data_IF_777931163314
#
_entry.id   IF_777931163314
#
_cell.length_a   1.000
_cell.length_b   1.000
_cell.length_c   1.000
_cell.angle_alpha   90.00
_cell.angle_beta   90.00
_cell.angle_gamma   90.00
#
_symmetry.space_group_name_H-M   'P 1'
#
loop_
_entity.id
_entity.type
_entity.pdbx_description
1 polymer ?
#
# COMPACT_ATOMS: atom_id res chain seq x y z
N UNK A 1 16.98 -19.30 -10.68
CA UNK A 1 16.79 -18.01 -9.29
C UNK A 1 15.90 -19.11 -8.51
N UNK A 2 16.57 -19.42 -7.56
CA UNK A 2 15.50 -20.05 -6.69
C UNK A 2 15.83 -19.41 -4.67
N UNK A 3 15.17 -18.54 -4.34
CA UNK A 3 15.05 -17.65 -3.19
C UNK A 3 14.87 -18.93 -2.42
N UNK A 4 16.15 -18.74 -1.43
CA UNK A 4 15.50 -19.76 0.13
C UNK A 4 14.31 -18.69 0.97
N UNK A 5 14.05 -19.88 1.70
CA UNK A 5 13.05 -19.31 2.85
C UNK A 5 12.87 -18.11 3.78
N UNK A 6 14.32 -17.35 3.95
CA UNK A 6 14.73 -16.53 4.67
C UNK A 6 14.28 -14.85 4.12
N UNK A 7 14.03 -15.32 2.42
CA UNK A 7 14.47 -14.65 1.44
C UNK A 7 12.92 -14.64 1.03
N UNK A 8 12.76 -15.73 0.79
CA UNK A 8 10.63 -15.56 0.45
C UNK A 8 10.22 -15.21 1.95
N UNK A 9 10.56 -15.29 3.28
CA UNK A 9 9.27 -14.72 4.34
C UNK A 9 9.54 -13.02 4.25
N UNK A 10 10.91 -12.73 4.16
CA UNK A 10 11.20 -10.99 3.89
C UNK A 10 9.89 -10.59 3.04
N UNK A 11 10.09 -11.16 1.84
CA UNK A 11 9.27 -10.80 0.17
C UNK A 11 8.03 -10.99 1.05
N UNK A 12 7.68 -12.10 1.44
CA UNK A 12 6.44 -11.88 1.89
C UNK A 12 5.43 -11.16 2.77
N UNK A 13 6.13 -11.16 3.34
CA UNK A 13 6.04 -9.54 4.56
C UNK A 13 5.60 -8.14 4.17
N UNK A 14 6.77 -8.00 3.29
CA UNK A 14 7.12 -6.60 2.41
C UNK A 14 5.28 -6.54 1.33
N UNK A 15 5.19 -7.89 0.96
CA UNK A 15 4.06 -8.27 0.03
C UNK A 15 2.77 -8.23 0.64
N UNK A 16 2.70 -8.70 1.56
CA UNK A 16 1.21 -8.84 2.65
C UNK A 16 0.73 -6.95 2.97
N UNK A 17 2.29 -6.63 3.78
CA UNK A 17 1.92 -5.07 3.92
C UNK A 17 1.63 -4.34 2.92
N UNK A 18 1.80 -4.37 1.75
CA UNK A 18 1.68 -3.69 0.51
C UNK A 18 0.43 -3.71 -0.31
N UNK A 19 -0.12 -5.21 0.06
CA UNK A 19 -1.60 -5.73 -0.34
C UNK A 19 -3.19 -5.51 0.86
N UNK A 20 -2.44 -4.61 2.18
CA UNK A 20 -3.44 -4.47 3.37
C UNK A 20 -3.77 -5.78 3.23
N UNK A 21 -3.07 -7.40 3.56
CA UNK A 21 -3.63 -8.89 3.97
C UNK A 21 -3.03 -9.14 5.05
N UNK A 22 -4.26 -8.62 5.76
CA UNK A 22 -4.24 -9.01 7.76
C UNK A 22 -3.46 -10.26 7.94
N UNK A 23 -4.50 -10.95 7.42
CA UNK A 23 -3.86 -12.87 7.44
C UNK A 23 -2.83 -12.84 6.99
N UNK A 24 -2.69 -12.72 5.65
CA UNK A 24 -1.14 -12.76 5.50
C UNK A 24 -0.01 -13.02 6.23
N UNK A 25 -0.12 -11.30 6.63
CA UNK A 25 0.98 -10.43 7.76
C UNK A 25 1.34 -11.48 8.74
N UNK A 26 0.05 -11.83 9.46
CA UNK A 26 0.11 -12.66 10.81
C UNK A 26 0.72 -13.60 10.16
N UNK A 27 0.29 -14.49 9.12
CA UNK A 27 1.34 -16.05 8.77
C UNK A 27 2.82 -15.83 8.49
N UNK A 28 3.08 -15.05 8.08
CA UNK A 28 4.28 -14.62 7.56
C UNK A 28 5.35 -13.98 8.38
N UNK A 29 4.57 -13.17 9.57
CA UNK A 29 5.50 -12.76 10.66
C UNK A 29 5.43 -14.03 11.64
N UNK A 30 4.79 -14.96 11.88
CA UNK A 30 5.11 -16.21 12.52
C UNK A 30 5.99 -16.89 11.85
N UNK A 31 6.19 -17.00 10.57
CA UNK A 31 7.31 -18.42 9.73
C UNK A 31 8.66 -17.26 9.46
N UNK A 32 8.41 -16.20 9.56
CA UNK A 32 9.63 -15.44 9.50
C UNK A 32 10.45 -15.72 11.09
N UNK A 33 9.80 -15.83 12.29
CA UNK A 33 10.24 -16.16 13.15
C UNK A 33 11.01 -17.35 13.43
N UNK A 34 9.89 -18.37 12.71
CA UNK A 34 10.84 -19.67 12.84
C UNK A 34 11.54 -19.98 12.11
N UNK A 35 12.01 -18.86 11.05
CA UNK A 35 13.55 -18.99 10.39
C UNK A 35 14.27 -18.32 10.87
N UNK A 36 14.25 -17.62 12.16
CA UNK A 36 15.30 -17.02 12.83
C UNK A 36 15.48 -15.74 11.88
N UNK A 37 14.50 -15.01 11.53
CA UNK A 37 14.71 -13.72 10.51
C UNK A 37 14.84 -12.82 12.24
N UNK A 38 15.83 -11.88 12.36
CA UNK A 38 16.09 -10.73 13.34
C UNK A 38 14.70 -10.17 13.33
N UNK A 39 14.33 -9.28 14.58
CA UNK A 39 13.21 -8.19 14.54
C UNK A 39 13.69 -7.36 13.88
N UNK A 40 14.68 -6.75 13.65
CA UNK A 40 15.64 -5.64 12.56
C UNK A 40 15.05 -6.15 11.09
N UNK A 41 15.44 -7.08 10.42
CA UNK A 41 14.89 -7.27 9.24
C UNK A 41 13.28 -7.52 9.31
N UNK A 42 12.66 -8.02 9.98
CA UNK A 42 11.34 -8.38 10.24
C UNK A 42 10.82 -6.74 9.82
N UNK A 43 11.00 -5.90 10.57
CA UNK A 43 10.65 -4.04 10.28
C UNK A 43 11.14 -3.69 9.46
N UNK A 44 12.83 -3.81 8.76
CA UNK A 44 13.01 -3.50 7.12
C UNK A 44 11.84 -3.94 5.98
N UNK A 45 11.72 -5.05 6.46
CA UNK A 45 10.48 -5.32 5.18
C UNK A 45 9.51 -5.01 5.17
N UNK A 46 8.90 -4.91 6.66
CA UNK A 46 7.57 -4.37 7.02
C UNK A 46 7.66 -2.51 6.23
N UNK A 47 8.68 -2.00 6.59
CA UNK A 47 8.91 -0.61 6.32
C UNK A 47 8.45 -0.24 4.47
N UNK A 48 9.28 -1.18 3.93
CA UNK A 48 9.55 -1.82 2.56
C UNK A 48 7.91 -1.67 1.89
N UNK A 49 7.16 -2.50 2.40
CA UNK A 49 5.80 -3.10 2.09
C UNK A 49 4.63 -1.38 2.22
N UNK A 50 4.95 -0.67 3.84
CA UNK A 50 4.14 0.38 3.95
C UNK A 50 4.57 1.58 2.75
N UNK A 51 5.62 1.77 2.56
CA UNK A 51 6.21 2.61 1.72
C UNK A 51 5.53 2.34 0.57
N UNK A 52 5.73 1.20 -0.34
CA UNK A 52 4.73 0.63 -1.63
C UNK A 52 3.50 1.09 -1.85
N UNK A 53 2.94 0.67 -0.25
CA UNK A 53 1.22 0.62 0.22
C UNK A 53 0.96 2.37 -0.15
N UNK A 54 1.71 3.46 0.53
CA UNK A 54 1.46 4.49 0.46
C UNK A 54 1.81 5.07 -1.00
N UNK A 55 2.98 4.77 -1.42
CA UNK A 55 2.69 5.23 -2.96
C UNK A 55 1.47 5.03 -3.53
N UNK A 56 1.04 3.46 -3.53
CA UNK A 56 -0.30 3.08 -4.36
C UNK A 56 -0.93 4.38 -3.98
N UNK A 57 -1.52 4.39 -2.22
CA UNK A 57 -2.36 4.65 -2.40
C UNK A 57 -2.95 6.21 -2.47
N UNK A 58 -1.31 6.75 -2.66
CA UNK A 58 -1.40 8.14 -2.68
C UNK A 58 -1.54 8.62 -4.36
N UNK A 59 -1.24 7.42 -5.07
CA UNK A 59 -1.74 8.15 -6.46
C UNK A 59 -3.71 7.69 -6.58
N UNK A 60 -3.87 7.15 -6.04
CA UNK A 60 -5.14 7.38 -5.98
C UNK A 60 -6.08 7.98 -4.95
N UNK A 61 -5.61 8.82 -4.07
CA UNK A 61 -6.43 10.27 -3.63
C UNK A 61 -5.81 11.46 -3.89
N UNK A 62 -4.52 11.35 -4.91
CA UNK A 62 -4.39 12.18 -6.43
C UNK A 62 -5.42 12.12 -7.26
N UNK A 63 -6.02 11.27 -7.67
CA UNK A 63 -6.92 10.82 -8.76
C UNK A 63 -8.70 11.37 -8.28
N UNK A 64 -8.19 10.90 -6.98
CA UNK A 64 -9.82 11.24 -6.17
C UNK A 64 -10.35 13.03 -6.19
N UNK A 65 -9.10 13.60 -5.55
CA UNK A 65 -9.21 14.87 -5.14
C UNK A 65 -9.04 15.76 -6.82
N UNK A 66 -8.76 14.80 -7.86
CA UNK A 66 -8.54 15.47 -8.93
C UNK A 66 -10.32 15.59 -9.30
N UNK A 67 -11.17 14.72 -9.05
CA UNK A 67 -12.12 14.05 -9.67
C UNK A 67 -13.13 14.88 -9.01
N UNK A 68 -12.70 15.32 -7.82
CA UNK A 68 -14.07 16.28 -7.06
C UNK A 68 -13.79 17.78 -6.98
N UNK A 69 -12.70 17.83 -7.76
CA UNK A 69 -12.39 19.65 -8.45
C UNK A 69 -12.95 19.66 -9.93
N UNK A 70 -12.64 18.83 -10.44
CA UNK A 70 -13.59 18.65 -11.83
C UNK A 70 -14.68 18.91 -11.85
N UNK A 71 -15.48 18.20 -10.52
CA UNK A 71 -17.20 18.51 -10.53
C UNK A 71 -17.33 19.16 -10.28
N UNK A 72 -16.76 20.43 -9.06
CA UNK A 72 -16.81 21.52 -9.09
C UNK A 72 -16.62 22.76 -10.38
N UNK A 73 -15.68 22.52 -11.10
CA UNK A 73 -16.28 23.24 -12.00
C UNK A 73 -16.93 23.18 -13.11
N UNK A 74 -17.83 22.34 -13.27
CA UNK A 74 -18.70 21.50 -14.47
C UNK A 74 -19.86 22.15 -13.66
N UNK A 75 -19.96 22.98 -12.97
CA UNK A 75 -21.20 23.36 -12.10
C UNK A 75 -21.29 24.99 -12.26
N UNK A 76 -19.66 25.38 -12.49
CA UNK A 76 -19.66 26.95 -12.50
C UNK A 76 -20.36 27.65 -13.83
N UNK A 77 -20.21 26.54 -14.87
CA UNK A 77 -20.95 26.77 -16.26
C UNK A 77 -22.30 27.22 -16.74
N UNK A 78 -23.11 26.47 -15.48
CA UNK A 78 -25.09 26.16 -15.53
C UNK A 78 -25.48 27.41 -14.68
N UNK A 79 -25.17 28.46 -15.03
CA UNK A 79 -25.71 29.74 -14.28
C UNK A 79 -25.78 31.05 -14.16
N UNK A 80 -26.47 32.29 -15.01
CA UNK A 80 -27.84 32.15 -14.99
C UNK A 80 -28.47 33.23 -15.94
N UNK A 81 -28.54 32.86 -17.08
CA UNK A 81 -28.93 34.08 -17.93
C UNK A 81 -30.47 34.51 -17.75
N UNK A 82 -30.94 35.12 -17.17
CA UNK A 82 -32.30 35.51 -16.89
C UNK A 82 -32.11 37.32 -17.48
N UNK A 83 -32.59 37.94 -18.68
CA UNK A 83 -32.63 38.88 -19.27
C UNK A 83 -33.87 38.39 -20.12
#
# INVERSE_FOLDING_TARGET
MTLDTRQTELIALGAAVAANCSRCLEFHVGKAREVGLEPEEIAAALEVGRMVRRGAGGAIDQLAAQLEVKRSEARTSAGCGCS
#
